data_IF_959002734914
#
_entry.id   IF_959002734914
#
_cell.length_a   1.000
_cell.length_b   1.000
_cell.length_c   1.000
_cell.angle_alpha   90.00
_cell.angle_beta   90.00
_cell.angle_gamma   90.00
#
_symmetry.space_group_name_H-M   'P 1'
#
loop_
_entity.id
_entity.type
_entity.pdbx_description
1 polymer ?
#
# COMPACT_ATOMS: atom_id res chain seq x y z
N UNK A 1 -21.25 -8.98 16.74
CA UNK A 1 -19.89 -9.70 17.10
C UNK A 1 -19.67 -11.17 16.58
N UNK A 2 -18.31 -10.91 16.59
CA UNK A 2 -17.41 -12.66 15.56
C UNK A 2 -16.60 -13.35 16.46
N UNK A 3 -16.83 -13.02 17.41
CA UNK A 3 -16.46 -14.47 18.47
C UNK A 3 -17.03 -15.60 18.39
N UNK A 4 -16.15 -16.40 18.31
CA UNK A 4 -16.41 -17.92 18.05
C UNK A 4 -17.06 -18.14 16.69
N UNK A 5 -16.98 -17.37 15.68
CA UNK A 5 -17.59 -17.63 14.32
C UNK A 5 -16.21 -17.84 13.71
N UNK A 6 -16.46 -19.05 12.55
CA UNK A 6 -15.50 -19.67 11.36
C UNK A 6 -15.69 -18.71 10.37
N UNK A 7 -16.40 -17.80 9.88
CA UNK A 7 -16.47 -17.20 8.77
C UNK A 7 -16.70 -15.98 9.00
N UNK A 8 -16.16 -14.82 8.69
CA UNK A 8 -16.02 -13.47 8.73
C UNK A 8 -16.22 -12.99 7.41
N UNK A 9 -17.30 -12.46 7.02
CA UNK A 9 -17.50 -11.40 5.81
C UNK A 9 -18.74 -10.90 5.70
N UNK A 10 -18.70 -9.92 5.05
CA UNK A 10 -19.77 -8.76 4.83
C UNK A 10 -20.95 -9.41 4.18
N UNK A 11 -22.32 -9.27 4.85
CA UNK A 11 -23.38 -9.66 3.87
C UNK A 11 -23.42 -8.51 2.68
N UNK A 12 -23.45 -8.76 1.06
CA UNK A 12 -23.58 -8.20 -0.03
C UNK A 12 -22.64 -7.11 0.38
N UNK A 13 -22.37 -5.98 -0.70
CA UNK A 13 -21.44 -5.28 -1.42
C UNK A 13 -20.90 -4.78 -0.21
N UNK A 14 -21.31 -4.46 1.21
CA UNK A 14 -20.27 -3.40 2.21
C UNK A 14 -18.97 -4.05 2.45
N UNK A 15 -18.59 -2.81 2.49
CA UNK A 15 -16.42 -2.74 2.75
C UNK A 15 -17.09 -2.96 4.21
N UNK A 16 -16.33 -3.66 5.03
CA UNK A 16 -16.35 -3.13 6.64
C UNK A 16 -14.92 -3.29 6.53
N UNK A 17 -14.24 -2.09 7.72
CA UNK A 17 -12.90 -2.37 8.40
C UNK A 17 -13.20 -2.25 9.80
N UNK A 18 -12.40 -3.42 10.26
CA UNK A 18 -12.42 -3.27 11.78
C UNK A 18 -11.16 -3.00 12.48
N UNK A 19 -10.83 -1.94 13.61
CA UNK A 19 -9.66 -1.74 14.29
C UNK A 19 -10.22 -2.41 15.75
N UNK A 20 -8.64 -3.46 15.69
CA UNK A 20 -8.58 -4.12 17.09
C UNK A 20 -7.29 -4.05 17.54
N UNK A 21 -6.84 -2.26 17.67
CA UNK A 21 -5.72 -1.78 18.02
C UNK A 21 -6.02 -1.65 20.00
N UNK A 22 -7.28 -1.19 20.30
CA UNK A 22 -7.30 -0.88 21.63
C UNK A 22 -8.06 -2.43 22.22
N UNK A 23 -7.91 -3.40 21.54
CA UNK A 23 -8.24 -4.90 22.22
C UNK A 23 -7.58 -5.30 22.57
N UNK A 24 -7.42 -6.07 24.37
CA UNK A 24 -6.53 -6.70 24.93
C UNK A 24 -6.30 -8.08 24.34
N UNK A 25 -4.86 -9.06 24.87
CA UNK A 25 -4.47 -10.25 24.24
C UNK A 25 -5.59 -10.98 24.65
N UNK A 26 -6.51 -11.90 25.82
CA UNK A 26 -7.50 -12.50 25.71
C UNK A 26 -8.49 -12.00 24.97
N UNK A 27 -8.83 -10.63 24.68
CA UNK A 27 -10.16 -10.38 23.58
C UNK A 27 -9.70 -10.59 22.34
N UNK A 28 -8.40 -10.40 21.96
CA UNK A 28 -7.82 -10.79 20.77
C UNK A 28 -7.83 -12.44 20.27
N UNK A 29 -7.37 -12.90 21.32
CA UNK A 29 -7.11 -14.35 21.54
C UNK A 29 -8.50 -15.14 20.95
N UNK A 30 -9.60 -14.72 21.89
CA UNK A 30 -10.86 -15.35 21.62
C UNK A 30 -11.25 -15.19 20.32
N UNK A 31 -10.96 -13.68 19.91
CA UNK A 31 -11.83 -13.00 18.46
C UNK A 31 -11.66 -14.42 17.04
N UNK A 32 -10.05 -14.35 17.22
CA UNK A 32 -9.20 -15.09 16.43
C UNK A 32 -9.68 -16.67 16.53
N UNK A 33 -9.17 -17.36 17.73
CA UNK A 33 -8.97 -18.66 17.90
C UNK A 33 -9.86 -19.87 16.71
N UNK A 34 -11.40 -19.20 16.80
CA UNK A 34 -12.07 -20.58 15.66
C UNK A 34 -11.99 -19.61 14.74
N UNK A 35 -11.59 -18.92 13.63
CA UNK A 35 -11.97 -18.49 12.43
C UNK A 35 -10.96 -19.14 11.71
N UNK A 36 -11.49 -19.64 10.33
CA UNK A 36 -11.14 -19.96 9.30
C UNK A 36 -11.17 -19.57 7.89
N UNK A 37 -12.26 -18.93 7.77
CA UNK A 37 -12.41 -17.89 6.61
C UNK A 37 -12.38 -16.02 7.05
N UNK A 38 -11.31 -15.56 6.47
CA UNK A 38 -11.64 -13.86 6.77
C UNK A 38 -12.03 -12.87 5.27
N UNK A 39 -12.48 -12.31 4.93
CA UNK A 39 -12.85 -11.66 3.91
C UNK A 39 -13.64 -10.00 4.40
N UNK A 40 -12.49 -9.46 4.88
CA UNK A 40 -12.09 -7.93 5.70
C UNK A 40 -10.97 -7.55 5.14
N UNK A 41 -11.32 -5.73 5.53
CA UNK A 41 -9.46 -5.43 6.51
C UNK A 41 -9.65 -4.99 7.79
N UNK A 42 -9.01 -5.82 8.12
CA UNK A 42 -8.13 -5.38 10.28
C UNK A 42 -6.90 -4.67 10.03
N UNK A 43 -7.15 -3.83 10.88
CA UNK A 43 -6.10 -2.71 11.48
C UNK A 43 -5.72 -3.34 12.89
N UNK A 44 -4.71 -3.25 12.99
CA UNK A 44 -3.87 -3.55 14.51
C UNK A 44 -2.46 -2.45 14.68
N UNK A 45 -2.74 -1.82 14.98
CA UNK A 45 -2.24 -0.33 15.08
C UNK A 45 -1.23 0.09 16.28
N UNK A 46 -0.45 0.03 17.11
CA UNK A 46 0.36 0.90 18.43
C UNK A 46 -0.28 0.09 19.32
N UNK A 47 -0.84 -1.45 19.44
CA UNK A 47 -1.46 -1.91 20.22
C UNK A 47 -0.25 -2.31 21.61
N UNK A 48 -0.53 -2.92 22.61
CA UNK A 48 0.15 -3.31 23.52
C UNK A 48 -0.08 -5.49 23.88
N UNK A 49 -0.59 -6.08 22.55
CA UNK A 49 -0.58 -7.22 22.43
C UNK A 49 0.90 -7.73 21.99
N UNK A 50 1.42 -8.79 22.44
CA UNK A 50 2.52 -9.47 22.04
C UNK A 50 2.27 -10.73 21.31
N UNK A 51 0.80 -11.65 21.08
CA UNK A 51 0.48 -12.34 19.92
C UNK A 51 -0.63 -12.02 19.38
N UNK A 52 -0.67 -12.14 18.07
CA UNK A 52 -1.48 -12.28 17.04
C UNK A 52 -1.65 -13.68 16.59
N UNK A 53 -2.37 -14.31 17.23
CA UNK A 53 -2.45 -15.88 17.01
C UNK A 53 -4.33 -16.59 16.32
N UNK A 54 -3.77 -16.82 14.62
CA UNK A 54 -5.03 -17.12 13.91
C UNK A 54 -4.99 -18.71 13.93
N UNK A 55 -4.59 -19.74 14.46
CA UNK A 55 -4.40 -21.17 14.10
C UNK A 55 -5.15 -21.91 12.96
N UNK A 56 -5.83 -21.37 13.71
CA UNK A 56 -7.48 -22.10 12.17
C UNK A 56 -7.90 -21.44 11.20
N UNK A 57 -6.60 -20.30 10.75
CA UNK A 57 -6.96 -19.23 9.89
C UNK A 57 -6.52 -20.13 8.12
N UNK A 58 -7.38 -20.40 7.47
CA UNK A 58 -7.41 -21.16 6.03
C UNK A 58 -7.41 -19.92 5.08
N UNK A 59 -7.74 -19.23 4.88
CA UNK A 59 -8.45 -17.73 3.67
C UNK A 59 -8.32 -16.65 4.48
N UNK A 60 -7.66 -15.67 3.65
CA UNK A 60 -7.22 -14.55 4.21
C UNK A 60 -7.79 -13.59 3.21
N UNK A 61 -8.70 -12.91 2.62
CA UNK A 61 -9.16 -11.73 1.82
C UNK A 61 -9.01 -10.88 1.74
N UNK A 62 -8.72 -9.13 1.58
CA UNK A 62 -8.58 -8.09 1.33
C UNK A 62 -10.34 -7.88 1.60
N UNK A 63 -10.70 -6.85 1.80
CA UNK A 63 -12.32 -5.95 2.17
C UNK A 63 -12.13 -5.45 1.02
N UNK A 64 -11.21 -5.23 -0.06
CA UNK A 64 -11.24 -4.32 -1.85
C UNK A 64 -10.03 -4.83 -2.29
N UNK A 65 -9.83 -4.60 -3.75
CA UNK A 65 -8.84 -4.54 -4.02
C UNK A 65 -7.22 -3.96 -4.35
N UNK A 66 -6.56 -4.24 -3.77
CA UNK A 66 -4.92 -3.12 -3.62
C UNK A 66 -5.29 -2.43 -2.39
N UNK A 67 -5.64 -3.22 -0.92
CA UNK A 67 -5.51 -3.00 0.03
C UNK A 67 -5.22 -4.70 0.85
N UNK A 68 -4.02 -4.32 1.70
CA UNK A 68 -3.84 -5.59 2.73
C UNK A 68 -5.31 -6.04 3.52
N UNK A 69 -5.47 -7.17 3.99
CA UNK A 69 -6.66 -8.15 4.54
C UNK A 69 -6.14 -7.40 6.17
N UNK A 70 -4.83 -7.05 6.23
CA UNK A 70 -4.22 -6.71 7.44
C UNK A 70 -3.55 -6.29 7.26
N UNK A 71 -3.34 -4.93 8.27
CA UNK A 71 -2.70 -3.64 8.30
C UNK A 71 -2.47 -3.69 9.74
N UNK A 72 -1.04 -4.15 10.04
CA UNK A 72 -0.28 -4.48 11.04
C UNK A 72 1.05 -3.22 11.33
N UNK A 73 1.04 -2.21 12.06
CA UNK A 73 1.97 -1.13 12.17
C UNK A 73 1.86 -1.15 13.82
N UNK A 74 3.39 -0.55 13.51
CA UNK A 74 3.60 0.05 14.95
C UNK A 74 3.68 -0.59 16.45
N UNK A 75 3.20 -1.55 16.04
CA UNK A 75 3.05 -2.67 17.50
C UNK A 75 4.24 -3.00 18.12
N UNK A 76 4.71 -2.37 19.36
CA UNK A 76 6.49 -2.07 19.74
C UNK A 76 6.40 -3.24 20.43
N UNK A 77 5.54 -4.49 21.00
CA UNK A 77 5.33 -5.10 22.08
C UNK A 77 5.19 -6.42 21.31
N UNK A 78 5.10 -6.44 19.73
CA UNK A 78 4.12 -7.69 18.54
C UNK A 78 5.06 -8.58 18.52
N UNK A 79 5.14 -9.99 19.46
CA UNK A 79 6.55 -10.62 18.98
C UNK A 79 6.12 -12.00 17.81
N UNK A 80 4.64 -12.24 18.04
CA UNK A 80 4.63 -13.36 17.33
C UNK A 80 3.15 -12.90 16.52
N UNK A 81 3.23 -13.53 15.22
CA UNK A 81 2.30 -13.62 14.28
C UNK A 81 2.19 -15.06 13.61
N UNK A 82 0.91 -15.86 14.49
CA UNK A 82 1.24 -16.87 14.02
C UNK A 82 -0.49 -17.56 13.02
N UNK A 83 -0.42 -18.23 11.86
CA UNK A 83 -1.33 -18.46 11.33
C UNK A 83 -1.36 -20.47 11.07
N UNK A 84 -2.14 -20.71 10.93
CA UNK A 84 -2.76 -21.91 10.49
C UNK A 84 -1.41 -22.82 9.59
N UNK A 85 -1.11 -23.45 9.84
CA UNK A 85 -0.15 -24.78 9.07
C UNK A 85 -0.64 -24.69 7.48
N UNK A 86 -2.16 -24.60 7.64
CA UNK A 86 -2.66 -25.07 6.03
C UNK A 86 -3.37 -23.53 5.34
N UNK A 87 -2.40 -22.49 5.88
CA UNK A 87 -2.99 -21.27 5.05
C UNK A 87 -2.90 -21.53 3.69
N UNK A 88 -3.79 -21.19 2.80
CA UNK A 88 -3.63 -20.76 1.51
C UNK A 88 -3.28 -19.62 1.01
N UNK A 89 -1.64 -19.74 0.92
CA UNK A 89 -0.87 -18.38 0.11
C UNK A 89 -1.61 -18.19 -1.25
N UNK A 90 -1.83 -18.94 -2.27
CA UNK A 90 -1.88 -19.10 -3.41
C UNK A 90 -3.32 -18.34 -3.83
N UNK A 91 -4.27 -18.25 -2.26
CA UNK A 91 -5.68 -17.99 -2.93
C UNK A 91 -5.37 -16.47 -2.20
N UNK A 92 -4.68 -16.52 -0.88
CA UNK A 92 -4.90 -14.85 0.03
C UNK A 92 -3.60 -14.30 -0.51
N UNK A 93 -3.82 -13.46 -1.69
CA UNK A 93 -2.82 -13.35 -2.62
C UNK A 93 -1.90 -11.55 -1.58
N UNK A 94 -3.17 -10.58 -0.80
CA UNK A 94 -2.51 -9.39 -0.31
C UNK A 94 -2.69 -9.71 1.30
N UNK A 95 -2.47 -10.51 2.05
CA UNK A 95 -3.39 -10.88 3.33
C UNK A 95 -2.66 -9.84 4.22
N UNK A 96 -1.29 -9.48 4.14
CA UNK A 96 -0.50 -8.49 5.72
C UNK A 96 -0.07 -7.64 4.86
N UNK A 97 0.42 -6.11 5.37
CA UNK A 97 1.10 -5.16 5.38
C UNK A 97 1.80 -5.13 6.81
N UNK A 98 2.75 -5.33 7.22
CA UNK A 98 3.53 -5.43 8.16
C UNK A 98 4.85 -4.62 8.47
N UNK A 99 4.55 -3.65 9.15
CA UNK A 99 5.31 -1.67 9.22
C UNK A 99 6.10 -1.72 10.74
N UNK A 100 6.91 -1.21 11.10
CA UNK A 100 7.35 -0.84 11.70
C UNK A 100 6.83 -1.90 13.23
N UNK A 101 7.48 -3.35 13.38
CA UNK A 101 6.76 -3.97 14.68
C UNK A 101 8.23 -4.63 14.84
N UNK A 102 9.28 -3.99 15.69
CA UNK A 102 10.69 -3.97 15.80
C UNK A 102 10.93 -5.12 17.21
N UNK A 103 9.74 -5.59 17.74
CA UNK A 103 9.95 -6.82 18.31
C UNK A 103 9.63 -8.60 17.95
N UNK A 104 9.09 -7.92 16.34
CA UNK A 104 8.48 -9.38 15.95
C UNK A 104 9.39 -9.97 15.46
N UNK A 105 9.61 -11.21 15.76
CA UNK A 105 10.94 -12.67 16.30
C UNK A 105 9.86 -13.68 15.32
N UNK A 106 8.73 -14.16 15.20
CA UNK A 106 8.15 -15.10 14.71
C UNK A 106 7.00 -14.50 13.97
N UNK A 107 7.25 -14.46 12.41
CA UNK A 107 5.66 -14.54 11.68
C UNK A 107 5.71 -15.64 10.51
N UNK A 108 4.70 -15.28 9.88
CA UNK A 108 3.88 -16.40 9.11
C UNK A 108 5.49 -16.42 7.25
N UNK A 109 5.46 -17.28 6.67
CA UNK A 109 6.30 -17.49 5.65
C UNK A 109 6.09 -16.32 4.57
N UNK A 110 6.08 -14.92 4.87
CA UNK A 110 5.70 -14.15 4.06
C UNK A 110 6.35 -14.21 2.56
N UNK A 111 7.17 -14.96 2.11
CA UNK A 111 7.69 -14.82 1.14
C UNK A 111 6.73 -15.66 0.11
N UNK A 112 6.13 -16.30 0.59
CA UNK A 112 4.92 -17.29 -0.20
C UNK A 112 3.93 -16.23 -0.56
N UNK A 113 3.81 -15.18 -0.20
CA UNK A 113 2.77 -14.17 -0.36
C UNK A 113 3.39 -12.81 -1.26
N UNK A 114 2.14 -12.94 -2.21
CA UNK A 114 2.22 -13.03 -3.69
C UNK A 114 2.83 -10.78 -3.59
N UNK A 115 2.06 -9.88 -2.80
CA UNK A 115 1.46 -8.79 -2.41
C UNK A 115 1.71 -8.61 -1.39
N UNK A 116 2.41 -9.20 -0.22
CA UNK A 116 2.31 -8.27 1.31
C UNK A 116 3.96 -7.78 1.05
N UNK A 117 3.24 -6.76 2.23
CA UNK A 117 4.64 -5.84 2.53
C UNK A 117 5.33 -5.73 3.58
N UNK A 118 6.54 -6.35 3.84
CA UNK A 118 6.81 -6.81 5.44
C UNK A 118 8.69 -6.16 5.02
N UNK A 119 8.09 -4.89 6.54
CA UNK A 119 9.45 -3.90 6.63
C UNK A 119 9.21 -3.77 8.24
N UNK A 120 9.28 -4.74 8.93
CA UNK A 120 9.24 -4.57 10.54
C UNK A 120 9.74 -3.71 11.36
N UNK A 121 11.32 -3.52 10.73
CA UNK A 121 12.01 -2.97 11.35
C UNK A 121 12.17 -1.28 10.51
N UNK A 122 11.27 -0.75 10.14
CA UNK A 122 11.38 0.50 9.00
C UNK A 122 10.55 0.97 9.30
N UNK A 123 10.13 2.48 9.16
CA UNK A 123 9.02 3.34 9.13
C UNK A 123 8.29 3.71 7.43
N UNK A 124 8.96 3.03 6.77
CA UNK A 124 8.68 3.43 5.19
C UNK A 124 7.22 3.33 4.57
N UNK A 125 6.48 2.40 5.15
CA UNK A 125 5.29 2.38 5.05
C UNK A 125 3.84 2.77 6.05
N UNK A 126 4.40 3.27 6.88
CA UNK A 126 3.63 4.13 8.28
C UNK A 126 2.85 5.01 7.77
N UNK A 127 1.44 4.68 8.22
CA UNK A 127 0.59 5.76 7.39
C UNK A 127 -0.34 6.22 9.52
N UNK A 128 0.31 5.80 10.12
CA UNK A 128 -0.05 6.65 11.33
C UNK A 128 1.37 8.17 11.66
N UNK A 129 0.30 9.45 11.59
CA UNK A 129 1.75 10.37 11.82
C UNK A 129 2.01 10.31 12.78
N UNK A 130 2.18 9.82 14.07
CA UNK A 130 3.07 10.16 14.82
C UNK A 130 4.14 9.13 15.04
N UNK A 131 4.29 8.45 13.98
CA UNK A 131 5.18 7.25 13.71
C UNK A 131 6.30 7.91 11.94
N UNK A 132 5.19 8.00 11.63
CA UNK A 132 5.94 8.34 10.04
C UNK A 132 7.25 9.17 10.32
N UNK A 133 8.08 8.95 9.24
CA UNK A 133 8.69 9.60 8.62
C UNK A 133 8.28 11.14 8.11
N UNK A 134 9.19 12.28 8.49
CA UNK A 134 9.00 13.69 8.88
C UNK A 134 9.99 14.60 7.47
N UNK A 135 10.66 13.90 7.12
CA UNK A 135 11.23 14.45 5.98
C UNK A 135 11.78 13.83 4.66
N UNK A 136 11.78 14.63 3.67
CA UNK A 136 11.73 13.50 2.45
C UNK A 136 13.17 12.70 2.51
N UNK A 137 14.40 13.36 3.38
CA UNK A 137 15.62 13.44 3.06
C UNK A 137 15.50 11.42 4.25
N UNK A 138 14.79 11.18 5.19
CA UNK A 138 14.48 10.27 5.63
C UNK A 138 13.89 9.13 4.80
N UNK A 139 13.01 9.43 3.79
CA UNK A 139 12.75 8.85 2.96
C UNK A 139 13.45 8.34 2.10
N UNK A 140 14.25 8.94 1.33
CA UNK A 140 15.05 9.23 0.77
C UNK A 140 16.55 7.51 1.39
N UNK A 141 16.95 8.03 2.63
CA UNK A 141 17.76 7.18 2.78
C UNK A 141 17.10 6.19 3.63
N UNK A 142 15.95 5.77 3.68
CA UNK A 142 15.31 4.42 4.56
C UNK A 142 14.45 3.57 3.58
N UNK A 143 13.46 4.38 2.69
CA UNK A 143 12.82 3.60 1.94
C UNK A 143 13.01 3.07 0.22
N UNK A 144 13.98 4.28 0.00
CA UNK A 144 14.39 3.20 -1.49
C UNK A 144 14.41 1.86 -1.63
N UNK A 145 13.58 1.25 -2.61
CA UNK A 145 13.25 -0.24 -2.46
C UNK A 145 12.55 -0.75 -1.70
N UNK A 146 11.85 -0.32 -1.14
CA UNK A 146 10.96 -0.88 -0.18
C UNK A 146 9.49 -1.03 -0.58
N UNK A 147 9.06 -2.24 -0.38
CA UNK A 147 7.87 -2.19 -0.92
C UNK A 147 6.41 -1.59 -0.68
N UNK A 148 6.66 -0.81 0.33
CA UNK A 148 5.42 0.08 0.61
C UNK A 148 6.22 1.57 1.11
N UNK A 149 5.33 2.57 0.32
CA UNK A 149 6.25 3.40 1.11
C UNK A 149 5.10 4.44 1.04
N UNK A 150 5.53 5.62 2.26
CA UNK A 150 4.42 6.62 2.85
C UNK A 150 5.06 7.84 3.27
N UNK A 151 4.59 8.86 2.47
CA UNK A 151 4.88 10.14 2.73
C UNK A 151 4.05 11.39 2.63
N UNK A 152 3.70 12.13 3.48
CA UNK A 152 2.56 12.98 3.10
C UNK A 152 2.93 14.43 2.57
N UNK A 153 3.62 14.69 2.30
CA UNK A 153 4.46 16.32 1.30
C UNK A 153 4.46 15.75 -0.03
N UNK A 154 4.15 16.96 -0.39
CA UNK A 154 4.94 16.78 -2.07
C UNK A 154 6.15 16.53 -2.18
N UNK A 155 6.80 16.47 -2.99
CA UNK A 155 8.00 15.74 -3.48
C UNK A 155 8.35 16.75 -5.14
N UNK A 156 9.89 16.88 -4.61
CA UNK A 156 10.66 17.06 -6.36
C UNK A 156 11.57 16.22 -5.84
N UNK A 157 11.74 15.16 -6.62
CA UNK A 157 13.16 14.23 -7.13
C UNK A 157 13.82 14.23 -8.21
N UNK A 158 15.31 13.80 -8.24
CA UNK A 158 15.70 13.01 -9.26
C UNK A 158 14.85 12.18 -9.99
N UNK A 159 14.77 12.31 -11.05
CA UNK A 159 14.27 10.63 -11.96
C UNK A 159 15.26 9.44 -11.52
N UNK A 160 16.54 9.60 -10.91
CA UNK A 160 17.00 8.13 -10.37
C UNK A 160 16.28 7.78 -9.03
N UNK A 161 15.69 8.85 -8.09
CA UNK A 161 15.44 8.73 -6.89
C UNK A 161 13.87 8.72 -7.05
N UNK A 162 13.42 8.99 -8.07
CA UNK A 162 11.82 8.32 -8.67
C UNK A 162 12.17 6.68 -8.84
N UNK A 163 12.52 7.01 -9.84
CA UNK A 163 12.45 5.39 -10.39
C UNK A 163 12.80 4.38 -8.79
N UNK A 164 13.74 4.48 -8.37
CA UNK A 164 14.06 3.94 -6.95
C UNK A 164 12.66 3.89 -5.89
N UNK A 165 12.20 5.34 -6.19
CA UNK A 165 10.45 5.20 -4.99
C UNK A 165 9.09 4.43 -5.96
N UNK A 166 9.47 4.49 -7.09
CA UNK A 166 8.96 3.44 -7.54
C UNK A 166 8.68 2.15 -8.24
N UNK A 167 10.11 2.11 -7.63
CA UNK A 167 9.95 -0.27 -7.13
C UNK A 167 9.24 -0.80 -6.29
N UNK A 168 8.56 0.52 -5.65
CA UNK A 168 7.87 0.02 -4.75
C UNK A 168 6.26 -0.82 -5.19
N UNK A 169 5.59 -1.68 -4.09
CA UNK A 169 4.46 -2.10 -4.69
C UNK A 169 3.21 -1.25 -4.05
N UNK A 170 3.71 -0.59 -2.72
CA UNK A 170 2.41 0.44 -2.76
C UNK A 170 3.06 1.76 -2.66
N UNK A 171 2.34 2.83 -3.09
CA UNK A 171 3.04 4.19 -2.82
C UNK A 171 1.52 5.05 -2.63
N UNK A 172 2.29 5.57 -0.95
CA UNK A 172 1.47 7.21 -0.74
C UNK A 172 2.03 8.17 -0.97
N UNK A 173 2.19 8.91 -2.13
CA UNK A 173 3.11 10.05 -2.01
C UNK A 173 2.71 11.35 -3.62
N UNK A 174 3.09 12.10 -3.41
CA UNK A 174 3.09 13.26 -4.45
C UNK A 174 4.16 13.60 -5.18
N UNK A 175 4.01 13.54 -6.21
CA UNK A 175 5.25 13.65 -7.25
C UNK A 175 5.07 14.97 -7.77
N UNK A 176 5.52 16.54 -7.65
CA UNK A 176 6.17 17.11 -8.80
C UNK A 176 6.72 17.13 -9.75
N UNK A 177 6.43 17.32 -10.84
CA UNK A 177 7.33 16.46 -12.13
C UNK A 177 7.36 17.81 -13.16
N UNK A 178 7.09 18.82 -12.58
CA UNK A 178 6.92 20.08 -13.46
C UNK A 178 8.56 20.62 -14.22
N UNK A 179 8.94 20.59 -15.12
CA UNK A 179 10.10 21.86 -15.91
C UNK A 179 10.84 20.51 -15.45
N UNK A 180 10.69 19.77 -15.43
CA UNK A 180 12.01 18.75 -15.19
C UNK A 180 12.94 18.32 -16.18
N UNK A 181 14.03 17.77 -15.95
CA UNK A 181 14.60 16.77 -17.02
C UNK A 181 14.82 15.75 -16.98
N UNK A 182 13.38 15.05 -16.60
CA UNK A 182 13.29 13.75 -17.05
C UNK A 182 12.97 12.90 -18.73
N UNK A 183 13.90 12.01 -19.07
CA UNK A 183 13.11 11.58 -19.90
C UNK A 183 12.42 10.39 -19.68
N UNK A 184 11.82 9.70 -18.52
CA UNK A 184 10.97 8.54 -18.27
C UNK A 184 10.84 8.69 -17.04
N UNK A 185 9.62 8.41 -16.98
CA UNK A 185 8.47 8.03 -16.27
C UNK A 185 8.31 6.67 -15.84
N UNK A 186 8.76 5.69 -14.92
CA UNK A 186 8.44 4.04 -15.00
C UNK A 186 8.10 3.28 -13.52
N UNK A 187 6.84 3.12 -13.31
CA UNK A 187 6.47 2.43 -12.24
C UNK A 187 5.76 1.45 -12.15
N UNK A 188 6.48 0.27 -12.82
CA UNK A 188 5.99 -1.56 -13.83
C UNK A 188 4.88 -2.03 -12.29
N UNK A 189 5.29 -1.64 -11.55
CA UNK A 189 5.40 -2.86 -10.06
C UNK A 189 4.09 -2.03 -9.19
N UNK A 190 3.49 -1.45 -9.50
CA UNK A 190 2.57 -0.76 -8.94
C UNK A 190 1.22 -1.29 -8.24
N UNK A 191 1.15 -1.97 -7.57
CA UNK A 191 -0.19 -2.59 -7.28
C UNK A 191 -1.25 -1.47 -6.94
N UNK A 192 -0.67 -0.55 -6.32
CA UNK A 192 -1.83 0.75 -5.51
C UNK A 192 -1.26 1.50 -5.00
N UNK A 193 -1.85 2.77 -5.73
CA UNK A 193 -1.20 4.14 -5.25
C UNK A 193 -2.13 4.90 -4.68
N UNK A 194 -1.94 5.58 -3.85
CA UNK A 194 -2.78 6.96 -3.12
C UNK A 194 -1.88 8.18 -3.01
N UNK A 195 -2.81 9.61 -2.88
CA UNK A 195 -2.03 10.65 -3.06
C UNK A 195 -1.74 10.86 -1.52
N UNK A 196 -0.41 11.42 -1.16
CA UNK A 196 -0.19 12.25 0.02
C UNK A 196 -0.83 13.18 1.01
N UNK A 197 -1.95 13.43 0.16
CA UNK A 197 -3.09 14.06 1.18
C UNK A 197 -4.57 14.15 0.19
N UNK A 198 -5.48 14.39 0.86
CA UNK A 198 -7.02 14.42 0.06
C UNK A 198 -6.73 15.77 -1.01
N UNK A 199 -7.38 15.56 -2.12
CA UNK A 199 -7.43 16.78 -3.15
C UNK A 199 -5.90 17.01 -4.30
N UNK A 200 -5.05 16.05 -3.58
CA UNK A 200 -3.66 16.46 -4.23
C UNK A 200 -3.66 14.99 -5.56
N UNK A 201 -2.72 14.94 -6.39
CA UNK A 201 -2.29 14.02 -7.13
C UNK A 201 -1.03 13.11 -6.67
N UNK A 202 -0.98 11.93 -6.98
CA UNK A 202 0.54 11.19 -6.97
C UNK A 202 1.43 11.57 -7.78
N UNK A 203 0.65 12.00 -9.31
CA UNK A 203 1.74 12.61 -10.17
C UNK A 203 1.13 13.71 -11.16
N UNK A 204 1.97 15.32 -10.54
CA UNK A 204 1.75 15.95 -11.34
C UNK A 204 3.17 16.29 -12.76
N UNK A 205 2.79 15.93 -13.80
CA UNK A 205 3.91 16.08 -15.05
C UNK A 205 2.75 16.86 -15.88
N UNK A 206 3.84 18.10 -16.17
CA UNK A 206 4.11 19.13 -16.39
C UNK A 206 5.09 20.04 -17.02
N UNK A 207 4.58 20.13 -18.47
CA UNK A 207 6.62 20.87 -19.39
C UNK A 207 7.55 20.46 -19.53
N UNK A 208 7.37 18.86 -19.10
CA UNK A 208 8.60 18.15 -19.35
C UNK A 208 9.02 18.03 -20.74
N UNK A 209 9.74 18.81 -21.18
CA UNK A 209 10.15 19.05 -22.63
C UNK A 209 11.22 18.06 -23.17
N UNK A 210 11.77 17.00 -22.33
CA UNK A 210 12.59 15.90 -22.49
C UNK A 210 11.87 14.51 -22.45
N UNK A 211 10.63 14.79 -21.68
CA UNK A 211 10.29 13.47 -21.72
C UNK A 211 9.59 12.48 -22.87
N UNK A 212 9.83 11.51 -23.04
CA UNK A 212 9.20 10.79 -23.86
C UNK A 212 8.62 9.27 -23.50
N UNK A 213 8.52 8.89 -22.24
CA UNK A 213 7.85 7.96 -21.89
C UNK A 213 7.16 8.02 -20.63
N UNK A 214 5.94 7.03 -20.56
CA UNK A 214 5.26 6.95 -18.70
C UNK A 214 5.12 6.23 -18.72
N UNK A 215 5.23 5.17 -18.13
CA UNK A 215 4.85 3.72 -18.15
C UNK A 215 4.20 3.78 -16.38
N UNK A 216 2.64 3.76 -16.34
CA UNK A 216 2.68 3.10 -15.11
C UNK A 216 1.90 1.71 -15.13
N UNK A 217 1.90 1.22 -14.23
CA UNK A 217 0.96 -0.19 -14.30
C UNK A 217 -0.60 -0.31 -14.73
N UNK A 218 -0.89 -1.06 -15.89
CA UNK A 218 -1.90 -0.60 -16.01
C UNK A 218 -3.63 -1.46 -14.86
N UNK A 219 -2.87 -2.21 -14.35
CA UNK A 219 -3.61 -2.93 -13.19
C UNK A 219 -3.33 -2.51 -11.76
N UNK A 220 -2.91 -0.76 -11.62
CA UNK A 220 -3.00 -0.45 -10.49
C UNK A 220 -3.86 0.29 -9.83
N UNK A 221 -4.12 0.10 -8.26
CA UNK A 221 -5.29 0.11 -7.67
C UNK A 221 -5.18 1.79 -7.48
N UNK A 222 -6.16 2.60 -7.34
CA UNK A 222 -6.76 3.47 -6.41
C UNK A 222 -7.93 4.33 -6.03
N UNK A 223 -8.45 4.71 -4.73
CA UNK A 223 -9.71 5.16 -5.38
C UNK A 223 -10.13 5.72 -6.73
N UNK A 224 -11.27 5.76 -6.58
CA UNK A 224 -11.84 6.18 -7.91
C UNK A 224 -12.21 7.26 -8.10
N UNK A 225 -12.59 8.39 -6.79
CA UNK A 225 -12.80 9.14 -6.73
C UNK A 225 -11.32 10.27 -6.30
N UNK A 226 -10.48 9.71 -6.76
CA UNK A 226 -9.46 10.41 -6.55
C UNK A 226 -8.73 10.57 -8.19
N UNK A 227 -8.47 11.76 -8.80
CA UNK A 227 -7.72 12.28 -9.73
C UNK A 227 -5.90 12.26 -9.42
N UNK A 228 -5.84 10.97 -9.57
CA UNK A 228 -4.32 10.60 -9.42
C UNK A 228 -2.95 11.39 -9.97
N UNK A 229 -3.84 11.77 -11.14
CA UNK A 229 -2.33 12.48 -12.30
C UNK A 229 -3.09 13.61 -13.06
N UNK A 230 -1.92 14.37 -13.36
CA UNK A 230 -2.49 15.15 -14.16
C UNK A 230 -0.97 15.01 -15.17
N UNK A 231 -1.28 15.16 -16.49
CA UNK A 231 0.05 15.39 -17.75
C UNK A 231 -0.54 16.47 -18.59
N UNK A 232 0.24 17.02 -18.95
CA UNK A 232 -0.09 18.33 -19.91
C UNK A 232 1.58 18.75 -20.44
N UNK A 233 1.32 19.55 -21.78
CA UNK A 233 2.47 20.24 -22.04
C UNK A 233 3.92 18.85 -22.05
N UNK A 234 3.77 18.34 -22.50
CA UNK A 234 4.99 17.01 -22.69
C UNK A 234 4.51 16.87 -23.90
N UNK A 235 5.45 17.46 -25.19
CA UNK A 235 5.18 17.42 -26.45
C UNK A 235 5.92 16.24 -26.91
N UNK A 236 6.90 15.24 -25.94
CA UNK A 236 7.79 14.18 -26.63
C UNK A 236 7.05 12.96 -26.24
N UNK A 237 5.74 12.98 -25.35
CA UNK A 237 5.17 11.90 -24.98
C UNK A 237 4.51 11.21 -25.87
N UNK A 238 4.34 10.39 -26.35
CA UNK A 238 3.91 9.71 -27.41
C UNK A 238 2.06 9.72 -27.38
N UNK A 239 1.14 9.76 -28.04
CA UNK A 239 -0.43 9.45 -28.02
C UNK A 239 -0.78 8.55 -27.57
N UNK A 240 -0.28 7.45 -28.11
CA UNK A 240 -0.85 6.16 -27.49
C UNK A 240 -0.25 5.32 -26.15
N UNK A 241 0.58 6.36 -25.21
CA UNK A 241 1.12 6.19 -24.17
C UNK A 241 0.28 6.84 -23.42
N UNK A 242 -0.14 8.44 -23.70
CA UNK A 242 -1.03 9.28 -23.29
C UNK A 242 -2.70 8.55 -23.44
N UNK A 243 -3.34 7.90 -24.04
CA UNK A 243 -4.05 7.06 -24.08
C UNK A 243 -4.20 5.70 -23.15
N UNK A 244 -3.21 5.56 -22.73
CA UNK A 244 -3.24 4.30 -22.25
C UNK A 244 -3.20 4.84 -20.50
N UNK A 245 -3.00 6.01 -20.51
CA UNK A 245 -2.80 6.69 -18.84
C UNK A 245 -4.33 6.95 -18.46
N UNK A 246 -4.72 7.65 -19.84
CA UNK A 246 -6.32 7.84 -19.69
C UNK A 246 -7.51 6.43 -19.34
N UNK A 247 -6.71 5.24 -20.12
CA UNK A 247 -7.83 4.25 -19.53
C UNK A 247 -7.00 3.71 -18.11
N UNK A 248 -6.21 4.20 -17.67
CA UNK A 248 -6.21 3.62 -16.22
C UNK A 248 -6.76 4.53 -15.39
N UNK A 249 -6.40 6.05 -15.22
CA UNK A 249 -7.49 7.25 -14.93
C UNK A 249 -8.38 7.77 -15.39
N UNK A 250 -9.45 7.22 -16.48
CA UNK A 250 -10.46 8.08 -16.73
C UNK A 250 -11.21 9.70 -16.43
N UNK A 251 -10.44 10.14 -15.42
CA UNK A 251 -10.79 11.01 -14.74
C UNK A 251 -9.95 12.25 -14.36
N UNK A 252 -8.94 11.62 -15.05
CA UNK A 252 -7.58 12.33 -14.52
C UNK A 252 -7.68 13.21 -16.09
N UNK A 253 -6.42 14.08 -15.39
CA UNK A 253 -6.53 15.22 -17.18
C UNK A 253 -5.22 15.15 -17.64
N UNK A 254 -5.44 14.50 -18.56
CA UNK A 254 -4.61 14.27 -19.38
C UNK A 254 -4.83 14.93 -20.59
N UNK A 255 -3.94 15.76 -21.47
CA UNK A 255 -3.79 16.59 -22.36
C UNK A 255 -3.01 15.80 -23.37
N UNK A 256 -3.89 15.63 -25.05
CA UNK A 256 -3.25 15.42 -26.11
C UNK A 256 -2.02 16.36 -26.78
N UNK A 257 -0.69 15.84 -27.36
CA UNK A 257 -0.41 16.61 -28.12
C UNK A 257 -0.95 16.69 -29.42
N UNK A 258 -1.15 17.80 -30.01
CA UNK A 258 -1.65 18.21 -31.39
C UNK A 258 -0.67 17.77 -32.56
#
# INVERSE_FOLDING_TARGET
MCSGKRVWKTQGTAVIEIDISSLEQEIIDQLFRSVTYIKMCIILRQSQIQYLRMPNLVQLHSCEPGRSAFTIEGNMQLEVIELSPVFEWQISYEPFTIIYNPALRQYPPLQQCKYCAFEHNTRCGVTWPALAYTTLEEILQNCMGKPRIVFTEVVTVTQEQFTELCSALYLQMCFNITNTDYTSISCPMLRAVAPCQPGQQVWTIIGNSQLESVVINTLVKFSVEEKIMIVRENPLIPNNELIILKEICKDCVIEYES
#
